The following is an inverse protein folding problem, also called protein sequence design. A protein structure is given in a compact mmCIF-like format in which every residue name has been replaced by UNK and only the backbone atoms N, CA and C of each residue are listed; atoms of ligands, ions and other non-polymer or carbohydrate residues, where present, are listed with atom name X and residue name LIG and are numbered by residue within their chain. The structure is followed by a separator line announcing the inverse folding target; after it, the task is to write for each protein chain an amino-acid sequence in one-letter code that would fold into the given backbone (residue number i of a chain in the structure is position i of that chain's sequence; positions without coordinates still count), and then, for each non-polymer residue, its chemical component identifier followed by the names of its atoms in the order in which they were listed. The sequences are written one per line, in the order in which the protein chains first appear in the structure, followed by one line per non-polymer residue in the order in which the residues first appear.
data_IF_181748301402
#
_entry.id   IF_181748301402
#
_cell.length_a   1.000
_cell.length_b   1.000
_cell.length_c   1.000
_cell.angle_alpha   90.00
_cell.angle_beta   90.00
_cell.angle_gamma   90.00
#
_symmetry.space_group_name_H-M   'P 1'
#
loop_
_entity.id
_entity.type
_entity.pdbx_description
1 polymer ?
#
# COMPACT_ATOMS: atom_id res chain seq x y z
N UNK A 1 -4.77 -32.26 12.57
CA UNK A 1 -4.64 -32.18 11.71
C UNK A 1 -4.79 -30.45 11.13
N UNK A 2 -4.42 -29.75 10.20
CA UNK A 2 -4.62 -28.69 9.99
C UNK A 2 -6.72 -28.27 9.50
N UNK A 3 -6.31 -26.97 10.13
CA UNK A 3 -7.74 -25.96 9.91
C UNK A 3 -7.70 -26.24 8.43
N UNK A 4 -9.07 -27.24 7.70
CA UNK A 4 -9.28 -26.82 5.95
C UNK A 4 -9.55 -25.63 5.08
N UNK A 5 -10.41 -25.05 6.55
CA UNK A 5 -11.36 -23.74 6.19
C UNK A 5 -10.65 -21.81 6.25
N UNK A 6 -9.74 -22.03 5.29
CA UNK A 6 -9.41 -20.44 5.10
C UNK A 6 -10.34 -19.74 4.40
N UNK A 7 -11.26 -19.58 5.07
CA UNK A 7 -12.47 -18.78 4.64
C UNK A 7 -13.35 -18.26 5.58
N UNK A 8 -12.52 -18.30 6.61
CA UNK A 8 -13.20 -17.42 8.44
C UNK A 8 -12.13 -16.26 8.16
N UNK A 9 -12.59 -14.87 7.14
CA UNK A 9 -11.83 -13.71 7.97
C UNK A 9 -12.61 -13.09 9.38
N UNK A 10 -11.70 -13.81 10.84
CA UNK A 10 -12.18 -14.04 12.03
C UNK A 10 -12.31 -11.94 12.49
N UNK A 11 -13.30 -11.13 12.24
CA UNK A 11 -13.27 -9.80 12.43
C UNK A 11 -13.00 -9.30 13.82
N UNK A 12 -12.30 -9.90 14.68
CA UNK A 12 -11.82 -10.35 15.82
C UNK A 12 -10.66 -9.11 16.19
N UNK A 13 -10.73 -8.49 15.64
CA UNK A 13 -9.09 -7.78 15.65
C UNK A 13 -8.86 -6.05 15.02
N UNK A 14 -10.12 -5.60 14.66
CA UNK A 14 -10.16 -3.89 14.32
C UNK A 14 -10.18 -3.22 15.09
N UNK A 15 -11.08 -3.87 16.46
CA UNK A 15 -11.63 -3.17 17.70
C UNK A 15 -10.39 -2.64 18.47
N UNK A 16 -8.98 -2.99 18.04
CA UNK A 16 -7.92 -2.61 18.84
C UNK A 16 -6.99 -1.75 18.22
N UNK A 17 -7.08 -1.40 17.22
CA UNK A 17 -6.30 -0.28 16.48
C UNK A 17 -7.16 1.07 17.13
N UNK A 18 -5.98 2.10 17.41
CA UNK A 18 -6.29 3.70 17.48
C UNK A 18 -7.12 3.95 16.84
N UNK A 19 -6.79 4.00 15.32
CA UNK A 19 -7.38 4.79 14.28
C UNK A 19 -8.01 3.47 13.17
N UNK A 20 -8.88 3.60 12.85
CA UNK A 20 -9.09 2.39 10.99
C UNK A 20 -7.70 2.42 10.69
N UNK A 21 -7.58 0.87 10.23
CA UNK A 21 -5.97 0.54 9.94
C UNK A 21 -6.11 1.29 8.47
N UNK A 22 -7.32 1.65 7.59
CA UNK A 22 -6.71 2.10 6.80
C UNK A 22 -6.73 3.45 6.69
N UNK A 23 -6.87 4.77 7.36
CA UNK A 23 -6.98 5.88 8.13
C UNK A 23 -5.22 5.71 8.77
N UNK A 24 -4.82 5.08 9.17
CA UNK A 24 -3.38 4.88 9.84
C UNK A 24 -2.56 4.43 8.80
N UNK A 25 -2.80 3.75 8.27
CA UNK A 25 -1.75 3.21 6.46
C UNK A 25 -1.50 4.32 5.77
N UNK A 26 -2.73 4.87 5.01
CA UNK A 26 -3.32 6.37 4.25
C UNK A 26 -2.17 7.42 4.81
N UNK A 27 -2.14 7.86 5.94
CA UNK A 27 -1.08 8.79 6.68
C UNK A 27 -0.19 8.90 6.77
N UNK A 28 0.52 7.11 7.45
CA UNK A 28 1.50 6.81 7.62
C UNK A 28 2.09 6.95 5.69
N UNK A 29 1.73 6.55 4.68
CA UNK A 29 1.77 6.10 3.57
C UNK A 29 2.38 7.61 2.91
N UNK A 30 1.52 8.72 3.43
CA UNK A 30 1.45 9.92 2.82
C UNK A 30 2.84 10.81 4.16
N UNK A 31 2.95 10.59 4.68
CA UNK A 31 4.02 11.25 5.37
C UNK A 31 5.27 10.44 4.62
N UNK A 32 5.57 9.26 4.59
CA UNK A 32 6.93 8.42 4.00
C UNK A 32 6.65 9.18 2.43
N UNK A 33 5.61 9.52 1.89
CA UNK A 33 5.83 10.38 0.13
C UNK A 33 6.51 11.52 0.58
N UNK A 34 5.98 12.27 1.75
CA UNK A 34 6.42 13.59 1.90
C UNK A 34 7.39 13.83 2.37
N UNK A 35 8.36 13.23 3.18
CA UNK A 35 9.67 12.98 3.67
C UNK A 35 10.68 12.84 2.23
N UNK A 36 10.15 11.72 1.54
CA UNK A 36 10.94 11.15 0.99
C UNK A 36 10.71 12.33 -0.66
N UNK A 37 10.19 13.20 -0.88
CA UNK A 37 10.16 14.50 -1.58
C UNK A 37 9.53 13.93 -2.70
N UNK A 38 9.15 13.11 -2.65
CA UNK A 38 8.66 11.99 -4.29
C UNK A 38 7.53 12.92 -5.25
N UNK A 39 6.95 14.55 -4.82
CA UNK A 39 6.18 15.59 -5.52
C UNK A 39 5.97 16.39 -4.39
N UNK A 40 5.89 18.09 -5.26
CA UNK A 40 5.61 18.87 -4.40
C UNK A 40 4.77 19.34 -4.02
N UNK A 41 3.35 18.04 -3.75
CA UNK A 41 2.19 18.37 -2.68
C UNK A 41 2.07 17.02 -2.76
N UNK A 42 1.61 16.43 -1.55
CA UNK A 42 0.73 15.18 -1.38
C UNK A 42 -0.31 15.22 -0.36
N UNK A 43 -1.52 14.86 -0.83
CA UNK A 43 -2.47 15.28 -0.14
C UNK A 43 -3.38 14.28 -0.52
N UNK A 44 -4.44 13.60 0.61
CA UNK A 44 -5.71 12.79 0.55
C UNK A 44 -6.30 13.11 -0.47
N UNK A 45 -6.75 14.08 -0.27
CA UNK A 45 -7.45 14.54 -1.16
C UNK A 45 -7.70 15.85 -1.87
N UNK A 46 -7.79 15.78 -3.57
CA UNK A 46 -7.66 17.22 -4.38
C UNK A 46 -9.14 17.64 -5.12
N UNK A 47 -9.52 18.63 -5.18
CA UNK A 47 -10.38 18.77 -5.84
C UNK A 47 -10.73 18.25 -7.40
N UNK A 48 -11.09 17.84 -8.34
CA UNK A 48 -11.72 16.97 -9.12
C UNK A 48 -11.24 18.06 -10.62
N UNK A 49 -10.75 19.20 -10.65
CA UNK A 49 -10.65 19.95 -11.73
C UNK A 49 -9.03 19.54 -12.59
N UNK A 50 -8.15 18.89 -11.51
CA UNK A 50 -7.03 18.44 -11.41
C UNK A 50 -6.99 16.67 -11.86
N UNK A 51 -6.10 16.19 -12.63
CA UNK A 51 -6.13 14.96 -12.92
C UNK A 51 -4.83 14.43 -12.44
N UNK A 52 -4.27 14.58 -11.01
CA UNK A 52 -3.15 14.40 -10.48
C UNK A 52 -2.51 12.73 -10.65
N UNK A 53 -1.77 12.60 -10.65
CA UNK A 53 -0.80 11.24 -10.05
C UNK A 53 -1.79 10.71 -8.81
N UNK A 54 -2.17 9.20 -8.61
CA UNK A 54 -2.85 9.01 -7.95
C UNK A 54 -2.53 7.48 -7.38
N UNK A 55 -1.80 7.52 -5.80
CA UNK A 55 -1.57 6.13 -5.31
C UNK A 55 -3.01 5.37 -4.68
N UNK A 56 -3.42 4.76 -5.05
CA UNK A 56 -4.29 3.99 -4.43
C UNK A 56 -4.25 2.28 -3.74
N UNK A 57 -4.76 2.26 -2.33
CA UNK A 57 -4.24 0.74 -2.15
C UNK A 57 -5.67 -0.08 -1.13
N UNK A 58 -5.42 -1.31 -0.96
CA UNK A 58 -6.21 -2.30 -0.60
C UNK A 58 -5.10 -3.38 0.54
N UNK A 59 -5.64 -3.20 1.82
CA UNK A 59 -5.55 -4.47 2.72
C UNK A 59 -5.52 -5.65 2.26
N UNK A 60 -4.78 -7.03 2.30
CA UNK A 60 -4.80 -8.11 2.23
C UNK A 60 -4.69 -9.13 3.01
N UNK A 61 -4.08 -8.89 3.68
CA UNK A 61 -3.32 -8.87 5.29
C UNK A 61 -2.42 -8.20 5.99
N UNK A 62 -3.20 -7.85 7.21
CA UNK A 62 -2.72 -6.77 7.76
C UNK A 62 -3.12 -7.67 9.55
N UNK A 63 -2.50 -8.48 10.23
CA UNK A 63 -3.01 -9.36 10.98
C UNK A 63 -1.44 -10.46 11.83
N UNK A 64 -2.18 -11.03 13.05
CA UNK A 64 -0.89 -11.76 13.82
C UNK A 64 -1.68 -12.78 14.10
N UNK A 65 -1.16 -13.67 13.61
CA UNK A 65 -1.75 -15.35 13.30
C UNK A 65 -0.99 -16.22 14.25
N UNK A 66 -1.32 -16.89 15.16
CA UNK A 66 -0.91 -18.12 15.50
C UNK A 66 -0.12 -19.41 14.63
N UNK A 67 1.18 -19.78 15.03
CA UNK A 67 1.87 -20.59 14.14
C UNK A 67 2.22 -21.82 14.87
N UNK A 68 2.44 -22.87 15.25
CA UNK A 68 3.08 -23.79 15.55
C UNK A 68 3.69 -23.40 17.20
N UNK A 69 2.97 -22.93 17.79
CA UNK A 69 2.93 -22.43 19.34
C UNK A 69 3.64 -21.25 19.77
N UNK A 70 3.95 -20.49 18.48
CA UNK A 70 4.14 -19.14 18.68
C UNK A 70 3.63 -18.48 17.65
N UNK A 71 3.63 -17.08 17.36
CA UNK A 71 2.80 -15.89 16.45
C UNK A 71 3.30 -15.21 15.51
N UNK A 72 2.95 -15.19 14.20
CA UNK A 72 3.45 -14.82 13.20
C UNK A 72 2.57 -13.70 13.10
N UNK A 73 3.46 -12.70 12.59
CA UNK A 73 2.47 -11.32 11.34
C UNK A 73 2.65 -11.75 10.20
N UNK A 74 1.74 -11.27 9.83
CA UNK A 74 1.65 -10.69 7.81
C UNK A 74 1.02 -9.79 7.72
N UNK A 75 1.70 -8.82 6.90
CA UNK A 75 1.69 -7.72 6.33
C UNK A 75 1.91 -7.93 5.01
N UNK A 76 0.44 -7.66 3.74
CA UNK A 76 0.52 -7.48 2.78
C UNK A 76 -0.41 -6.61 2.12
N UNK A 77 0.23 -6.13 1.08
CA UNK A 77 -0.56 -4.56 0.81
C UNK A 77 -0.77 -4.71 -1.00
N UNK A 78 -1.98 -4.60 -1.47
CA UNK A 78 -2.06 -4.30 -2.95
C UNK A 78 -2.24 -2.75 -3.01
N UNK A 79 -0.71 -2.07 -3.27
CA UNK A 79 -0.71 -1.01 -4.26
C UNK A 79 -0.54 -0.81 -5.75
N UNK A 80 -1.60 0.74 -6.20
CA UNK A 80 -1.29 1.01 -6.95
C UNK A 80 -1.01 2.38 -7.59
N UNK A 81 -0.05 2.91 -8.29
CA UNK A 81 -0.10 4.24 -8.62
C UNK A 81 -0.70 4.09 -10.06
N UNK A 82 -0.93 5.27 -10.57
CA UNK A 82 -1.32 6.20 -11.74
C UNK A 82 -1.31 6.99 -12.00
N UNK A 83 -0.63 7.39 -13.79
CA UNK A 83 0.18 8.51 -13.45
C UNK A 83 -1.19 9.47 -13.46
N UNK A 84 -0.33 10.85 -13.88
CA UNK A 84 -1.15 11.80 -14.06
C UNK A 84 -2.00 11.53 -15.73
N UNK A 85 -3.69 11.92 -16.03
CA UNK A 85 -3.23 12.22 -17.49
C UNK A 85 -2.87 13.11 -18.12
N UNK A 86 -2.64 13.11 -19.13
CA UNK A 86 -2.18 13.76 -19.97
C UNK A 86 -3.04 14.12 -20.50
N UNK A 87 -3.53 15.64 -20.14
CA UNK A 87 -5.08 15.79 -21.13
C UNK A 87 -4.96 16.14 -22.69
N UNK A 88 -4.32 15.32 -23.17
CA UNK A 88 -4.13 15.35 -25.12
C UNK A 88 -5.56 15.78 -25.56
N UNK A 89 -6.09 16.74 -25.20
CA UNK A 89 -6.94 17.61 -25.75
C UNK A 89 -6.62 18.49 -26.83
N UNK A 90 -5.33 19.05 -27.52
CA UNK A 90 -5.29 20.27 -28.54
C UNK A 90 -4.50 19.49 -29.67
N UNK A 91 -4.97 18.46 -30.21
CA UNK A 91 -4.76 18.03 -31.67
C UNK A 91 -6.39 17.36 -32.13
N UNK A 92 -6.54 18.33 -33.15
CA UNK A 92 -7.69 18.00 -34.22
C UNK A 92 -7.05 17.05 -34.76
N UNK A 93 -7.44 15.67 -34.75
CA UNK A 93 -7.37 14.61 -36.21
C UNK A 93 -5.97 13.21 -35.54
N UNK A 94 -5.81 13.32 -34.43
CA UNK A 94 -5.13 11.45 -33.96
C UNK A 94 -6.46 10.71 -33.27
N UNK A 95 -6.88 9.98 -34.13
CA UNK A 95 -7.77 9.15 -33.41
C UNK A 95 -6.75 7.46 -33.27
N UNK A 96 -5.61 8.32 -32.86
CA UNK A 96 -4.72 6.97 -32.11
C UNK A 96 -5.43 6.36 -30.58
N UNK A 97 -6.01 5.43 -30.59
CA UNK A 97 -6.75 4.62 -29.36
C UNK A 97 -5.98 5.07 -28.05
N UNK A 98 -6.36 5.99 -27.60
CA UNK A 98 -6.13 5.97 -26.03
C UNK A 98 -5.11 4.82 -25.38
N UNK A 99 -4.03 4.47 -25.53
CA UNK A 99 -3.32 3.24 -24.36
C UNK A 99 -3.25 4.11 -22.63
N UNK A 100 -4.03 3.62 -22.60
CA UNK A 100 -3.97 3.62 -21.09
C UNK A 100 -2.71 3.89 -20.44
N UNK A 101 -2.64 4.68 -19.52
CA UNK A 101 -1.36 5.45 -18.85
C UNK A 101 -0.86 3.65 -18.16
N UNK A 102 0.19 3.49 -18.31
CA UNK A 102 0.79 1.98 -17.77
C UNK A 102 1.21 2.26 -16.55
N UNK A 103 0.03 2.35 -15.33
CA UNK A 103 0.57 2.41 -14.09
C UNK A 103 0.86 1.49 -13.96
N UNK A 104 1.28 1.30 -12.36
CA UNK A 104 2.05 -0.13 -11.37
C UNK A 104 0.94 -0.08 -10.81
N UNK A 105 0.84 -1.58 -10.76
CA UNK A 105 -0.30 -2.64 -9.80
C UNK A 105 0.81 -3.15 -9.09
N UNK A 106 0.98 -3.61 -7.72
CA UNK A 106 1.95 -4.45 -6.78
C UNK A 106 1.35 -5.06 -5.72
N UNK A 107 1.45 -6.00 -5.38
CA UNK A 107 1.41 -6.99 -3.99
C UNK A 107 2.64 -6.66 -3.33
N UNK A 108 2.65 -6.48 -2.15
CA UNK A 108 4.04 -6.17 -1.42
C UNK A 108 3.44 -7.28 0.03
N UNK A 109 4.76 -8.19 0.33
CA UNK A 109 4.57 -9.21 1.41
C UNK A 109 5.31 -9.17 2.64
N UNK A 110 5.22 -8.96 3.69
CA UNK A 110 6.07 -8.91 4.88
C UNK A 110 5.77 -10.03 5.92
N UNK A 111 6.69 -10.94 5.89
CA UNK A 111 6.37 -12.07 7.36
C UNK A 111 7.38 -12.44 8.03
N UNK A 112 6.70 -12.38 9.45
CA UNK A 112 7.87 -12.32 10.57
C UNK A 112 7.26 -12.96 11.79
N UNK A 113 8.22 -13.98 12.42
CA UNK A 113 8.06 -14.80 13.64
C UNK A 113 8.33 -13.84 14.67
N UNK A 114 7.13 -13.74 15.79
CA UNK A 114 6.86 -12.69 16.90
C UNK A 114 7.61 -13.98 17.92
N UNK A 115 8.78 -13.48 18.36
CA UNK A 115 9.65 -14.47 19.43
C UNK A 115 9.21 -14.84 20.56
N UNK A 116 8.63 -13.35 20.89
CA UNK A 116 7.96 -13.58 22.82
C UNK A 116 6.59 -13.91 22.33
N UNK A 117 6.11 -13.51 21.77
CA UNK A 117 4.41 -14.07 21.49
C UNK A 117 4.08 -12.36 21.81
N UNK A 118 4.46 -11.28 22.14
CA UNK A 118 3.98 -10.13 22.53
C UNK A 118 2.99 -9.10 21.72
N UNK A 119 1.96 -9.17 21.99
CA UNK A 119 1.28 -8.16 21.28
C UNK A 119 1.25 -6.68 21.05
N UNK A 120 2.95 -6.66 21.99
CA UNK A 120 3.08 -4.94 21.49
C UNK A 120 4.58 -5.04 20.82
N UNK A 121 5.22 -6.34 20.69
CA UNK A 121 5.69 -6.78 19.75
C UNK A 121 5.35 -7.46 18.69
N UNK A 122 4.04 -7.54 18.50
CA UNK A 122 3.66 -7.54 17.68
C UNK A 122 3.23 -6.56 16.85
N UNK A 123 2.64 -5.90 17.08
CA UNK A 123 2.40 -4.29 16.54
C UNK A 123 3.41 -3.40 16.34
N UNK A 124 4.62 -3.48 17.09
CA UNK A 124 5.42 -2.95 16.70
C UNK A 124 5.92 -3.23 15.37
N UNK A 125 6.13 -4.73 15.20
CA UNK A 125 6.76 -5.34 14.19
C UNK A 125 5.35 -5.43 12.94
N UNK A 126 4.28 -5.16 13.18
CA UNK A 126 3.44 -4.83 12.05
C UNK A 126 3.97 -3.61 11.57
N UNK A 127 4.33 -2.32 12.29
CA UNK A 127 4.81 -1.20 11.57
C UNK A 127 5.74 -1.17 10.71
N UNK A 128 6.94 -1.64 11.41
CA UNK A 128 8.20 -2.07 10.71
C UNK A 128 7.86 -2.76 9.41
N UNK A 129 7.34 -3.79 9.28
CA UNK A 129 7.01 -4.64 8.07
C UNK A 129 5.82 -3.53 7.39
N UNK A 130 5.14 -2.66 7.44
CA UNK A 130 4.21 -1.71 6.60
C UNK A 130 5.28 -0.63 6.28
N UNK A 131 6.34 -0.03 6.93
CA UNK A 131 7.41 0.46 6.43
C UNK A 131 8.26 0.27 5.43
N UNK A 132 9.00 -0.88 5.58
CA UNK A 132 9.90 -2.24 4.39
C UNK A 132 8.95 -1.85 3.53
N UNK A 133 7.73 -2.49 3.79
CA UNK A 133 6.60 -2.25 1.84
C UNK A 133 6.49 -1.03 1.26
N UNK A 134 6.84 -0.03 2.23
CA UNK A 134 6.54 1.64 1.93
C UNK A 134 7.91 1.60 1.05
N UNK A 135 8.96 1.20 1.56
CA UNK A 135 10.32 1.46 1.29
C UNK A 135 10.34 0.72 -0.04
N UNK A 136 10.04 -0.42 -0.51
CA UNK A 136 9.88 -1.21 -1.46
C UNK A 136 9.03 -0.68 -2.62
N UNK A 137 7.75 -0.26 -2.11
CA UNK A 137 7.14 0.78 -2.63
C UNK A 137 7.89 1.84 -3.89
N UNK A 138 8.44 2.86 -2.81
CA UNK A 138 8.66 3.99 -3.63
C UNK A 138 10.21 3.36 -4.26
N UNK A 139 10.84 2.32 -4.01
CA UNK A 139 12.23 1.99 -5.10
C UNK A 139 11.44 1.62 -6.40
N UNK A 140 10.17 0.76 -6.36
CA UNK A 140 9.47 0.14 -7.61
C UNK A 140 9.15 1.71 -8.61
N UNK A 141 8.72 2.59 -7.57
CA UNK A 141 8.40 4.01 -8.54
C UNK A 141 9.17 4.67 -8.96
N UNK A 142 10.45 5.00 -8.59
CA UNK A 142 11.13 5.17 -8.79
C UNK A 142 12.07 4.78 -10.45
N UNK A 143 12.06 3.12 -10.00
CA UNK A 143 12.78 2.46 -10.91
C UNK A 143 11.49 2.93 -12.65
N UNK A 144 10.20 3.18 -12.23
CA UNK A 144 9.15 2.88 -13.35
C UNK A 144 9.20 4.62 -13.83
N UNK A 145 9.24 5.29 -12.87
CA UNK A 145 9.85 6.90 -13.49
C UNK A 145 11.55 6.74 -14.44
N UNK A 146 12.13 6.18 -13.95
CA UNK A 146 13.39 6.03 -14.97
C UNK A 146 13.27 5.44 -15.49
N UNK A 147 12.57 4.18 -15.93
CA UNK A 147 12.26 3.60 -17.84
C UNK A 147 11.37 4.51 -18.50
N UNK A 148 10.92 5.85 -18.24
CA UNK A 148 9.75 6.65 -18.63
C UNK A 148 10.38 7.67 -19.15
N UNK A 149 11.78 8.03 -18.82
CA UNK A 149 12.75 9.29 -19.06
C UNK A 149 13.41 8.63 -20.75
#
# INVERSE_FOLDING_TARGET
ALDDEGMRLRAYHYQLWVDPPTRMLQRRLIATLRRANVAPLVVDNLPQAREPAQISGRIIALERVPSGGSWTIQVALGLRYQPPQSNRLDAPGDESDGVDGDGMVRVYRETRAVPDGSVETSARMIGDAVDAIFVQFMADLEAMQAVSQ
#
